data_IF_274735839064
#
_entry.id   IF_274735839064
#
_cell.length_a   1.000
_cell.length_b   1.000
_cell.length_c   1.000
_cell.angle_alpha   90.00
_cell.angle_beta   90.00
_cell.angle_gamma   90.00
#
_symmetry.space_group_name_H-M   'P 1'
#
loop_
_entity.id
_entity.type
_entity.pdbx_description
1 polymer ?
#
# COMPACT_ATOMS: atom_id res chain seq x y z
N UNK A 1 9.16 12.24 -17.50
CA UNK A 1 9.14 10.88 -17.74
C UNK A 1 7.18 10.53 -17.16
N UNK A 2 7.50 10.09 -18.29
CA UNK A 2 5.47 9.64 -18.27
C UNK A 2 5.41 8.05 -17.43
N UNK A 3 4.58 8.70 -16.59
CA UNK A 3 3.82 7.51 -16.51
C UNK A 3 3.46 6.29 -16.46
N UNK A 4 3.61 5.16 -16.44
CA UNK A 4 2.84 3.68 -17.38
C UNK A 4 1.49 3.70 -16.87
N UNK A 5 0.87 4.68 -16.09
CA UNK A 5 -0.59 4.31 -15.57
C UNK A 5 -1.26 5.56 -16.18
N UNK A 6 -2.46 5.60 -16.56
CA UNK A 6 -3.46 5.98 -16.47
C UNK A 6 -3.79 6.87 -15.52
N UNK A 7 -4.74 8.40 -15.06
CA UNK A 7 -5.04 8.62 -14.01
C UNK A 7 -6.00 7.47 -12.92
N UNK A 8 -7.10 6.96 -14.30
CA UNK A 8 -8.04 6.09 -13.94
C UNK A 8 -7.75 4.69 -13.22
N UNK A 9 -5.98 4.56 -13.69
CA UNK A 9 -5.44 3.11 -13.46
C UNK A 9 -4.94 3.79 -11.54
N UNK A 10 -4.48 4.71 -11.06
CA UNK A 10 -4.20 5.39 -10.39
C UNK A 10 -4.88 5.48 -9.68
N UNK A 11 -6.20 5.36 -9.57
CA UNK A 11 -7.60 5.82 -8.78
C UNK A 11 -7.83 4.55 -8.39
N UNK A 12 -7.64 3.58 -9.55
CA UNK A 12 -8.11 2.04 -9.24
C UNK A 12 -7.47 1.43 -8.09
N UNK A 13 -6.13 1.66 -8.02
CA UNK A 13 -4.83 1.12 -7.14
C UNK A 13 -5.07 2.02 -5.69
N UNK A 14 -5.84 3.36 -5.51
CA UNK A 14 -5.52 3.80 -4.44
C UNK A 14 -7.18 3.24 -3.81
N UNK A 15 -8.23 3.07 -4.42
CA UNK A 15 -9.75 2.06 -3.79
C UNK A 15 -8.71 0.33 -3.26
N UNK A 16 -7.95 0.27 -4.22
CA UNK A 16 -7.87 -1.58 -3.77
C UNK A 16 -7.03 -1.63 -2.41
N UNK A 17 -6.50 -0.05 -2.03
CA UNK A 17 -5.42 0.06 -1.00
C UNK A 17 -6.49 0.37 0.05
N UNK A 18 -7.28 0.74 -0.16
CA UNK A 18 -8.75 1.15 1.03
C UNK A 18 -9.04 0.30 1.57
N UNK A 19 -9.41 -0.92 0.37
CA UNK A 19 -10.66 -1.80 0.66
C UNK A 19 -9.19 -3.03 1.08
N UNK A 20 -7.92 -2.77 1.46
CA UNK A 20 -7.23 -3.99 1.99
C UNK A 20 -7.22 -4.04 3.27
N UNK A 21 -7.42 -5.16 3.71
CA UNK A 21 -7.66 -5.47 5.61
C UNK A 21 -5.86 -5.47 5.82
N UNK A 22 -5.38 -5.56 7.28
CA UNK A 22 -4.16 -5.46 7.74
C UNK A 22 -3.64 -6.42 7.42
N UNK A 23 -4.11 -7.42 7.69
CA UNK A 23 -3.01 -8.92 7.45
C UNK A 23 -2.98 -8.70 5.91
N UNK A 24 -3.35 -8.48 5.11
CA UNK A 24 -2.78 -8.29 3.15
C UNK A 24 -2.09 -6.61 3.45
N UNK A 25 -2.59 -5.96 3.52
CA UNK A 25 -1.27 -4.76 3.50
C UNK A 25 0.42 -4.98 4.13
N UNK A 26 -0.14 -5.67 5.32
CA UNK A 26 1.35 -5.91 5.97
C UNK A 26 1.89 -7.16 5.53
N UNK A 27 1.26 -8.23 4.57
CA UNK A 27 1.77 -9.37 3.79
C UNK A 27 2.65 -8.37 2.61
N UNK A 28 1.87 -7.10 2.20
CA UNK A 28 2.33 -6.73 1.22
C UNK A 28 3.44 -5.67 1.32
N UNK A 29 3.60 -5.46 1.93
CA UNK A 29 4.67 -4.40 2.71
C UNK A 29 5.66 -5.25 2.97
N UNK A 30 6.15 -6.30 3.70
CA UNK A 30 6.82 -6.98 3.79
C UNK A 30 7.45 -7.93 2.60
N UNK A 31 6.69 -8.62 1.37
CA UNK A 31 6.71 -9.16 0.31
C UNK A 31 6.79 -8.01 -0.65
N UNK A 32 7.04 -6.93 -1.03
CA UNK A 32 6.70 -5.78 -1.59
C UNK A 32 8.22 -6.43 -2.74
N UNK A 33 7.24 -6.24 -4.28
CA UNK A 33 8.46 -6.04 -5.48
C UNK A 33 9.05 -4.96 -5.83
N UNK A 34 10.21 -4.48 -5.88
CA UNK A 34 10.52 -3.28 -6.05
C UNK A 34 10.14 -2.90 -7.58
N UNK A 35 9.28 -1.45 -7.15
CA UNK A 35 8.64 -1.06 -8.65
C UNK A 35 7.50 -1.41 -8.42
N UNK A 36 7.04 -2.09 -7.31
CA UNK A 36 5.48 -2.28 -7.00
C UNK A 36 4.77 -0.97 -7.17
N UNK A 37 3.78 -0.56 -7.81
CA UNK A 37 2.92 0.79 -8.26
C UNK A 37 2.36 1.24 -6.82
N UNK A 38 1.69 0.02 -5.83
CA UNK A 38 1.11 0.55 -4.36
C UNK A 38 2.08 1.26 -3.90
N UNK A 39 3.18 1.59 -4.06
CA UNK A 39 4.41 1.90 -2.74
C UNK A 39 4.85 3.08 -3.57
N UNK A 40 4.42 3.45 -5.04
CA UNK A 40 5.10 4.65 -5.32
C UNK A 40 4.91 5.92 -5.10
N UNK A 41 5.44 6.86 -4.90
CA UNK A 41 5.31 8.46 -4.45
C UNK A 41 5.12 9.21 -5.94
N UNK A 42 5.36 8.76 -7.06
CA UNK A 42 5.31 9.96 -8.31
C UNK A 42 3.33 9.00 -8.56
N UNK A 43 2.88 8.08 -8.62
CA UNK A 43 1.47 8.78 -8.95
C UNK A 43 0.76 9.07 -7.59
N UNK A 44 -0.11 10.04 -7.84
CA UNK A 44 -0.72 10.54 -7.22
C UNK A 44 -2.16 10.26 -7.80
N UNK A 45 -2.84 10.29 -6.71
CA UNK A 45 -4.34 9.58 -6.78
C UNK A 45 -5.26 11.12 -7.49
N UNK A 46 -6.40 11.23 -7.68
CA UNK A 46 -7.17 12.34 -7.50
C UNK A 46 -7.44 12.59 -6.35
N UNK A 47 -7.15 12.62 -5.16
CA UNK A 47 -7.35 13.36 -4.14
C UNK A 47 -6.05 13.94 -3.59
N UNK A 48 -5.40 13.58 -4.57
CA UNK A 48 -3.74 14.94 -4.60
C UNK A 48 -2.75 14.10 -3.88
N UNK A 49 -3.37 12.69 -3.24
CA UNK A 49 -2.45 11.76 -2.57
C UNK A 49 -1.20 10.79 -3.29
N UNK A 50 -0.23 10.73 -3.31
CA UNK A 50 0.52 9.14 -3.59
C UNK A 50 -0.47 8.20 -3.57
N UNK A 51 0.21 7.46 -4.39
CA UNK A 51 -0.39 5.44 -3.78
C UNK A 51 0.58 5.03 -2.09
N UNK A 52 1.78 5.29 -2.09
CA UNK A 52 2.90 5.31 -1.56
C UNK A 52 2.43 5.83 -0.25
N UNK A 53 1.77 7.08 -0.29
CA UNK A 53 1.32 7.73 0.87
C UNK A 53 -0.17 7.27 1.40
N UNK A 54 -1.25 6.54 0.64
CA UNK A 54 -1.92 6.49 0.74
C UNK A 54 -1.74 4.98 1.56
N UNK A 55 -0.92 4.42 0.76
CA UNK A 55 -0.44 2.95 1.85
C UNK A 55 0.31 3.00 2.98
N UNK A 56 0.41 3.90 3.37
CA UNK A 56 1.62 3.91 4.48
C UNK A 56 0.65 4.38 5.18
N UNK A 57 -0.33 5.54 5.28
CA UNK A 57 -1.44 6.23 6.04
C UNK A 57 -2.07 5.41 6.74
N UNK A 58 -2.54 4.36 5.82
CA UNK A 58 -3.75 3.41 6.50
C UNK A 58 -3.19 2.27 7.12
N UNK A 59 -1.99 1.80 6.48
CA UNK A 59 -1.04 0.83 7.36
C UNK A 59 -0.52 1.41 8.49
N UNK A 60 0.15 2.13 8.86
CA UNK A 60 0.56 3.05 9.85
C UNK A 60 -0.35 3.48 10.74
N UNK A 61 -1.32 4.17 10.00
CA UNK A 61 -2.11 5.61 11.18
C UNK A 61 -3.74 4.47 11.10
N UNK A 62 -4.60 4.03 10.25
CA UNK A 62 -5.48 3.44 9.96
C UNK A 62 -5.51 2.25 11.29
N UNK A 63 -4.31 1.21 10.91
CA UNK A 63 -4.01 -0.27 11.25
C UNK A 63 -2.79 -0.22 12.14
N UNK A 64 -2.59 1.19 12.68
CA UNK A 64 -1.52 0.61 13.72
C UNK A 64 -0.18 0.24 13.30
N UNK A 65 -0.32 -0.42 11.75
CA UNK A 65 1.27 -0.85 11.64
C UNK A 65 1.43 -2.36 11.77
N UNK A 66 2.76 -3.39 12.08
CA UNK A 66 2.44 -4.41 12.35
C UNK A 66 2.34 -4.34 14.09
N UNK A 67 1.61 -5.47 14.53
CA UNK A 67 1.43 -6.24 15.32
C UNK A 67 1.80 -7.64 15.43
N UNK A 68 2.06 -8.23 16.84
CA UNK A 68 2.81 -9.30 16.79
C UNK A 68 1.53 -10.34 16.39
N UNK A 69 0.58 -10.52 16.47
CA UNK A 69 -0.16 -11.30 15.73
C UNK A 69 -0.11 -11.55 14.21
N UNK A 70 -0.38 -10.01 13.41
CA UNK A 70 -0.31 -10.38 12.05
C UNK A 70 1.01 -10.62 11.81
N UNK A 71 2.39 -9.80 12.28
CA UNK A 71 3.92 -10.86 12.11
C UNK A 71 3.58 -11.88 12.36
N UNK A 72 3.28 -12.93 12.97
CA UNK A 72 3.26 -14.10 13.05
C UNK A 72 2.27 -14.78 11.86
N UNK A 73 1.15 -14.15 11.62
CA UNK A 73 0.43 -14.67 10.12
C UNK A 73 1.23 -14.61 9.19
N UNK A 74 1.83 -14.08 8.90
CA UNK A 74 2.96 -13.44 7.97
C UNK A 74 3.99 -14.35 7.96
N UNK A 75 4.56 -14.80 8.79
CA UNK A 75 5.67 -15.09 8.67
C UNK A 75 6.97 -14.06 8.84
N UNK A 76 6.48 -13.06 9.59
CA UNK A 76 7.62 -12.05 9.69
C UNK A 76 8.48 -12.67 10.71
N UNK A 77 8.08 -13.04 11.99
CA UNK A 77 8.80 -13.54 12.80
C UNK A 77 9.75 -14.32 13.38
N UNK A 78 10.21 -15.44 12.28
CA UNK A 78 10.89 -16.27 12.23
C UNK A 78 12.61 -16.10 12.51
#
# INVERSE_FOLDING_TARGET
MENDFTQNEVDNFATMIEEMDHETMCYKWRFAITGSPLFRKDLIASDGRSLGDIFSDRLFKHFGGFTPEISKSIGWDN
#
